data_IF_267908974360
#
_entry.id   IF_267908974360
#
_cell.length_a   1.000
_cell.length_b   1.000
_cell.length_c   1.000
_cell.angle_alpha   90.00
_cell.angle_beta   90.00
_cell.angle_gamma   90.00
#
_symmetry.space_group_name_H-M   'P 1'
#
loop_
_entity.id
_entity.type
_entity.pdbx_description
1 polymer ?
#
# COMPACT_ATOMS: atom_id res chain seq x y z
N UNK A 1 2.49 23.46 4.50
CA UNK A 1 1.57 22.94 4.85
C UNK A 1 1.26 22.37 3.69
N UNK A 2 1.24 23.15 2.27
CA UNK A 2 0.88 22.36 0.45
C UNK A 2 1.44 21.20 -0.03
N UNK A 3 2.83 21.15 0.65
CA UNK A 3 3.54 19.98 0.12
C UNK A 3 2.59 18.30 1.20
N UNK A 4 2.98 18.47 2.15
CA UNK A 4 2.08 17.52 2.77
C UNK A 4 0.47 17.60 2.35
N UNK A 5 -0.27 17.95 2.22
CA UNK A 5 -1.68 17.69 1.16
C UNK A 5 -1.34 17.19 0.44
N UNK A 6 -0.74 17.87 -1.26
CA UNK A 6 -0.46 17.19 -2.06
C UNK A 6 -0.16 15.87 -2.36
N UNK A 7 1.33 15.71 -1.41
CA UNK A 7 1.85 14.32 -1.13
C UNK A 7 0.58 12.94 -0.83
N UNK A 8 -0.46 13.93 0.49
CA UNK A 8 -1.25 12.61 0.70
C UNK A 8 -2.29 12.26 -0.39
N UNK A 9 -2.92 13.49 -0.67
CA UNK A 9 -3.82 13.08 -2.22
C UNK A 9 -3.34 12.46 -3.20
N UNK A 10 -2.06 12.33 -3.20
CA UNK A 10 -1.40 11.55 -4.27
C UNK A 10 -1.65 10.19 -3.97
N UNK A 11 -0.77 9.82 -2.20
CA UNK A 11 -0.78 8.73 -1.70
C UNK A 11 -2.10 8.04 -1.84
N UNK A 12 -3.13 8.82 -1.58
CA UNK A 12 -4.55 8.19 -1.30
C UNK A 12 -4.98 8.30 -2.84
N UNK A 13 -4.80 8.11 -3.53
CA UNK A 13 -4.84 8.04 -5.37
C UNK A 13 -4.45 7.00 -5.74
N UNK A 14 -3.38 6.65 -5.36
CA UNK A 14 -2.54 5.68 -5.77
C UNK A 14 -2.67 4.72 -4.60
N UNK A 15 -2.78 4.76 -3.44
CA UNK A 15 -2.38 3.45 -2.64
C UNK A 15 -3.96 2.99 -2.25
N UNK A 16 -4.86 3.53 -2.27
CA UNK A 16 -7.00 3.07 -2.26
C UNK A 16 -6.21 2.07 -3.44
N UNK A 17 -6.79 2.65 -4.81
CA UNK A 17 -6.86 1.69 -5.94
C UNK A 17 -5.88 0.29 -5.77
N UNK A 18 -4.82 0.60 -5.45
CA UNK A 18 -3.46 -0.46 -5.35
C UNK A 18 -3.77 -1.80 -4.39
N UNK A 19 -4.26 -0.94 -2.95
CA UNK A 19 -4.42 -1.78 -1.47
C UNK A 19 -5.76 -2.60 -2.41
N UNK A 20 -6.80 -1.66 -2.95
CA UNK A 20 -7.99 -2.50 -2.99
C UNK A 20 -7.62 -3.92 -4.38
N UNK A 21 -6.94 -3.44 -4.83
CA UNK A 21 -5.95 -4.82 -6.03
C UNK A 21 -5.91 -5.77 -5.60
N UNK A 22 -4.83 -5.58 -4.58
CA UNK A 22 -4.28 -6.68 -3.53
C UNK A 22 -5.07 -6.99 -2.83
N UNK A 23 -6.49 -6.71 -2.37
CA UNK A 23 -6.94 -7.36 -2.15
C UNK A 23 -8.11 -7.73 -2.61
N UNK A 24 -8.61 -7.55 -3.56
CA UNK A 24 -9.94 -7.96 -4.33
C UNK A 24 -9.46 -9.36 -5.45
N UNK A 25 -8.09 -8.95 -5.88
CA UNK A 25 -7.76 -9.91 -7.06
C UNK A 25 -6.87 -10.81 -6.37
N UNK A 26 -7.02 -12.30 -6.67
CA UNK A 26 -6.22 -13.48 -6.61
C UNK A 26 -4.91 -13.52 -8.04
N UNK A 27 -3.81 -13.33 -7.89
CA UNK A 27 -2.60 -13.46 -8.57
C UNK A 27 -0.94 -13.82 -8.02
N UNK A 28 -0.34 -15.03 -8.53
CA UNK A 28 0.66 -15.11 -8.31
C UNK A 28 1.92 -14.15 -7.50
N UNK A 29 2.15 -14.31 -6.09
CA UNK A 29 2.84 -13.28 -6.12
C UNK A 29 2.18 -12.25 -4.92
N UNK A 30 0.85 -12.59 -5.21
CA UNK A 30 -0.05 -11.21 -3.90
C UNK A 30 0.59 -11.37 -2.42
N UNK A 31 0.74 -12.45 -1.97
CA UNK A 31 1.16 -12.60 -1.03
C UNK A 31 2.49 -12.14 -0.38
N UNK A 32 3.38 -12.51 -1.88
CA UNK A 32 4.97 -11.17 -1.60
C UNK A 32 4.47 -9.80 -1.12
N UNK A 33 3.37 -8.94 -2.30
CA UNK A 33 3.64 -7.96 -2.11
C UNK A 33 2.80 -7.28 -0.56
N UNK A 34 1.74 -8.27 -0.57
CA UNK A 34 1.00 -7.34 1.07
C UNK A 34 1.94 -7.91 1.93
N UNK A 35 2.56 -9.15 2.26
CA UNK A 35 4.31 -8.85 3.40
C UNK A 35 4.83 -7.95 2.96
N UNK A 36 5.90 -7.14 1.74
CA UNK A 36 6.33 -6.24 1.39
C UNK A 36 5.59 -4.99 2.00
N UNK A 37 4.46 -4.99 1.69
CA UNK A 37 3.60 -3.68 2.20
C UNK A 37 3.54 -3.27 3.76
N UNK A 38 3.37 -4.44 4.40
CA UNK A 38 3.16 -4.65 5.95
C UNK A 38 4.39 -4.34 6.80
N UNK A 39 5.66 -5.14 5.60
CA UNK A 39 6.70 -4.49 5.92
C UNK A 39 7.18 -2.99 5.97
N UNK A 40 7.10 -2.74 4.78
CA UNK A 40 7.25 -1.24 5.03
C UNK A 40 6.18 -0.48 5.80
N UNK A 41 5.01 -0.82 6.47
CA UNK A 41 4.65 -0.15 7.31
C UNK A 41 4.99 0.19 8.62
N UNK A 42 5.92 -0.82 8.80
CA UNK A 42 6.73 -1.32 9.71
C UNK A 42 8.12 -0.27 10.29
N UNK A 43 8.42 0.29 8.65
CA UNK A 43 9.71 0.87 8.64
C UNK A 43 9.68 1.96 9.83
N UNK A 44 11.31 2.79 10.09
CA UNK A 44 10.80 3.63 10.94
C UNK A 44 11.26 4.52 10.49
N UNK A 45 10.37 5.69 10.28
CA UNK A 45 10.64 6.83 9.28
C UNK A 45 11.42 7.86 9.04
N UNK A 46 12.89 7.37 9.95
CA UNK A 46 14.17 8.37 9.88
C UNK A 46 15.03 7.17 8.81
N UNK A 47 14.77 5.61 8.54
CA UNK A 47 15.30 5.00 7.81
C UNK A 47 14.89 5.13 6.35
N UNK A 48 13.32 5.56 6.56
CA UNK A 48 12.72 6.27 4.77
C UNK A 48 13.43 7.06 4.90
N UNK A 49 13.45 7.99 5.08
CA UNK A 49 14.60 9.45 5.06
C UNK A 49 15.64 9.42 4.79
N UNK A 50 16.50 8.22 5.55
CA UNK A 50 17.80 8.45 4.85
C UNK A 50 17.83 7.84 3.60
N UNK A 51 17.14 6.74 3.16
CA UNK A 51 17.38 6.16 1.44
C UNK A 51 17.18 7.07 1.05
N UNK A 52 15.76 7.78 0.89
CA UNK A 52 15.73 9.04 0.35
C UNK A 52 16.62 10.14 -0.27
N UNK A 53 17.14 10.11 1.06
CA UNK A 53 18.63 11.57 0.94
C UNK A 53 19.70 10.42 0.28
N UNK A 54 20.25 9.44 0.52
CA UNK A 54 20.98 8.54 -0.46
C UNK A 54 20.81 8.66 -2.25
N UNK A 55 19.18 8.44 -2.53
CA UNK A 55 18.79 7.96 -3.46
C UNK A 55 18.73 9.60 -4.23
N UNK A 56 18.59 11.12 -3.17
CA UNK A 56 18.71 12.33 -3.77
C UNK A 56 19.51 13.07 -4.19
N UNK A 57 20.71 12.82 -2.90
CA UNK A 57 21.99 13.78 -2.80
C UNK A 57 22.75 13.32 -4.24
N UNK A 58 23.74 14.38 -4.35
CA UNK A 58 23.97 15.09 -5.30
C UNK A 58 25.10 13.65 -6.41
N UNK A 59 25.65 12.74 -5.27
CA UNK A 59 26.05 11.30 -5.96
C UNK A 59 25.39 10.28 -5.82
N UNK A 60 23.82 10.46 -5.83
CA UNK A 60 22.77 9.32 -5.78
C UNK A 60 22.17 9.00 -7.32
N UNK A 61 21.32 8.19 -7.44
CA UNK A 61 21.23 7.80 -9.03
C UNK A 61 19.94 9.07 -9.37
N UNK A 62 19.18 9.77 -8.79
CA UNK A 62 18.56 11.01 -8.98
C UNK A 62 19.12 12.29 -8.82
N UNK A 63 20.58 12.30 -8.34
CA UNK A 63 21.19 13.86 -8.16
C UNK A 63 21.75 14.32 -9.24
N UNK A 64 21.53 13.92 -9.83
CA UNK A 64 21.55 14.98 -11.42
C UNK A 64 20.43 15.92 -11.30
N UNK A 65 19.28 15.60 -10.95
CA UNK A 65 17.85 16.34 -10.77
C UNK A 65 18.31 17.29 -10.06
N UNK A 66 19.46 17.89 -9.07
CA UNK A 66 19.62 18.61 -7.76
C UNK A 66 18.61 18.77 -6.88
N UNK A 67 17.60 17.92 -6.58
CA UNK A 67 16.17 18.18 -6.12
C UNK A 67 16.45 18.20 -4.08
N UNK A 68 17.97 17.81 -3.99
CA UNK A 68 18.32 18.16 -2.60
C UNK A 68 17.47 19.84 -1.88
N UNK A 69 16.76 19.58 -1.07
CA UNK A 69 15.80 20.71 -0.31
C UNK A 69 15.10 21.30 -1.64
N UNK A 70 14.05 20.89 -2.21
CA UNK A 70 13.22 21.03 -2.95
C UNK A 70 12.15 20.63 -2.46
N UNK A 71 10.79 21.56 -2.99
CA UNK A 71 9.65 20.76 -2.23
C UNK A 71 9.35 19.79 -3.27
N UNK A 72 9.91 19.49 -4.13
CA UNK A 72 9.46 18.10 -5.05
C UNK A 72 10.02 17.05 -4.45
N UNK A 73 11.34 17.35 -3.82
CA UNK A 73 12.31 15.97 -2.93
C UNK A 73 11.53 15.68 -1.31
N UNK A 74 10.85 17.09 -1.18
CA UNK A 74 10.02 16.35 0.27
C UNK A 74 8.93 15.50 -0.38
N UNK A 75 7.80 16.08 -1.14
CA UNK A 75 6.81 15.10 -1.94
C UNK A 75 7.07 14.20 -2.27
N UNK A 76 7.66 13.67 -3.00
CA UNK A 76 8.26 12.17 -3.12
C UNK A 76 8.91 11.75 -1.70
N UNK A 77 9.17 11.85 -1.02
CA UNK A 77 9.96 11.54 0.53
C UNK A 77 8.28 11.01 1.11
N UNK A 78 6.89 12.08 1.10
CA UNK A 78 6.31 11.64 1.73
C UNK A 78 5.12 10.77 1.06
N UNK A 79 5.25 10.50 -0.35
CA UNK A 79 4.51 10.12 -1.12
C UNK A 79 4.80 8.17 -0.90
N UNK A 80 6.57 8.35 -0.88
CA UNK A 80 6.91 7.05 -0.89
C UNK A 80 6.84 6.16 1.15
N UNK A 81 6.58 7.24 1.74
CA UNK A 81 6.30 7.21 3.18
C UNK A 81 4.95 6.61 3.22
N UNK A 82 3.97 7.54 2.71
CA UNK A 82 2.65 7.19 2.62
C UNK A 82 1.72 5.95 1.87
N UNK A 83 2.22 5.67 1.05
CA UNK A 83 2.12 5.09 -0.23
C UNK A 83 2.00 3.79 0.61
N UNK A 84 2.41 3.10 1.20
CA UNK A 84 2.47 1.47 2.21
C UNK A 84 1.25 1.73 2.67
N UNK A 85 1.52 2.66 3.93
CA UNK A 85 0.69 2.96 4.76
C UNK A 85 -1.03 2.82 4.01
N UNK A 86 -1.34 3.53 3.29
CA UNK A 86 -2.48 3.61 2.73
C UNK A 86 -2.76 2.73 2.10
N UNK A 87 -2.14 2.15 1.31
CA UNK A 87 -2.09 0.53 0.69
C UNK A 87 -2.58 -0.42 1.48
N UNK A 88 -1.96 -0.31 2.64
CA UNK A 88 -1.92 -1.42 3.63
C UNK A 88 -3.08 -1.70 4.48
N UNK A 89 -3.85 -0.40 4.33
CA UNK A 89 -4.77 -0.01 5.51
C UNK A 89 -5.74 -0.24 4.68
N UNK A 90 -5.85 0.33 3.46
CA UNK A 90 -7.18 -0.21 2.15
C UNK A 90 -7.72 -1.94 2.14
N UNK A 91 -5.90 -2.50 2.13
CA UNK A 91 -5.82 -3.77 1.73
C UNK A 91 -6.56 -4.57 2.96
N UNK A 92 -6.11 -4.53 4.08
CA UNK A 92 -7.03 -4.65 4.98
C UNK A 92 -8.26 -4.62 5.45
N UNK A 93 -8.55 -3.35 5.43
CA UNK A 93 -10.25 -2.85 5.60
C UNK A 93 -10.75 -3.76 4.51
N UNK A 94 -10.51 -3.92 3.39
CA UNK A 94 -11.24 -4.58 2.35
C UNK A 94 -10.97 -6.29 2.63
N UNK A 95 -9.97 -6.72 3.04
CA UNK A 95 -10.36 -7.86 3.29
C UNK A 95 -11.12 -8.42 4.53
N UNK A 96 -10.81 -7.59 5.58
CA UNK A 96 -11.91 -7.73 7.03
C UNK A 96 -13.49 -7.48 6.28
N UNK A 97 -13.66 -6.58 5.22
CA UNK A 97 -15.15 -6.92 5.39
C UNK A 97 -15.79 -8.23 4.33
N UNK A 98 -14.64 -8.29 3.75
CA UNK A 98 -15.11 -9.54 2.82
C UNK A 98 -15.22 -10.86 3.90
N UNK A 99 -14.61 -11.08 4.88
CA UNK A 99 -14.66 -11.66 5.93
C UNK A 99 -15.57 -12.44 6.75
N UNK A 100 -16.66 -10.49 7.05
CA UNK A 100 -17.49 -10.39 7.93
C UNK A 100 -18.49 -10.59 7.18
N UNK A 101 -19.08 -10.90 5.47
CA UNK A 101 -19.67 -11.28 4.06
C UNK A 101 -20.08 -11.89 4.55
N UNK A 102 -18.71 -13.32 4.83
CA UNK A 102 -18.86 -14.47 4.48
C UNK A 102 -19.20 -14.81 5.74
N UNK A 103 -18.81 -14.80 6.97
CA UNK A 103 -19.25 -15.13 8.09
C UNK A 103 -20.64 -15.20 8.51
N UNK A 104 -21.24 -13.45 8.05
CA UNK A 104 -23.03 -13.33 8.12
C UNK A 104 -24.05 -14.52 7.16
N UNK A 105 -23.06 -14.92 6.23
CA UNK A 105 -23.93 -15.99 4.93
C UNK A 105 -23.76 -17.34 5.66
N UNK A 106 -22.85 -17.71 6.31
CA UNK A 106 -22.25 -19.06 6.77
C UNK A 106 -23.54 -18.86 8.16
N UNK A 107 -23.85 -17.66 8.65
CA UNK A 107 -24.84 -17.65 9.81
C UNK A 107 -26.35 -18.00 9.45
N UNK A 108 -26.53 -17.46 8.39
CA UNK A 108 -27.68 -17.13 7.79
C UNK A 108 -28.08 -18.62 7.17
N UNK A 109 -27.55 -19.92 7.03
CA UNK A 109 -27.62 -20.77 6.06
C UNK A 109 -27.31 -21.07 5.20
N UNK A 110 -26.15 -19.89 4.28
CA UNK A 110 -25.71 -20.68 3.11
C UNK A 110 -24.53 -21.75 2.98
N UNK A 111 -25.08 -22.82 2.58
CA UNK A 111 -24.42 -24.00 2.76
C UNK A 111 -23.16 -23.85 2.60
N UNK A 112 -22.08 -24.60 3.31
CA UNK A 112 -21.01 -25.03 3.11
C UNK A 112 -20.33 -25.56 2.15
N UNK A 113 -21.30 -26.05 1.39
CA UNK A 113 -21.09 -26.70 0.26
C UNK A 113 -20.85 -25.53 -1.27
N UNK A 114 -21.50 -24.53 -1.21
CA UNK A 114 -21.08 -23.80 -1.96
C UNK A 114 -20.12 -23.08 -1.73
N UNK A 115 -19.69 -22.83 -0.90
CA UNK A 115 -18.06 -21.99 -0.26
C UNK A 115 -17.21 -22.79 -0.75
N UNK A 116 -17.18 -24.06 -1.50
CA UNK A 116 -16.10 -25.21 -2.16
C UNK A 116 -15.95 -24.67 -3.63
N UNK A 117 -17.18 -24.32 -4.21
CA UNK A 117 -17.04 -24.16 -5.83
C UNK A 117 -16.75 -22.62 -6.42
N UNK A 118 -16.51 -21.63 -5.37
CA UNK A 118 -16.11 -20.47 -5.63
C UNK A 118 -14.42 -20.58 -6.09
N UNK A 119 -13.86 -20.91 -7.24
CA UNK A 119 -12.46 -21.40 -7.07
C UNK A 119 -11.19 -20.58 -6.35
N UNK A 120 -10.97 -20.79 -5.19
CA UNK A 120 -9.15 -20.70 -4.67
C UNK A 120 -8.34 -21.58 -6.40
N UNK A 121 -8.74 -21.17 -7.45
CA UNK A 121 -7.62 -21.86 -8.16
C UNK A 121 -7.52 -20.33 -9.52
N UNK A 122 -6.54 -19.77 -9.43
CA UNK A 122 -6.05 -18.68 -10.81
C UNK A 122 -5.68 -17.80 -9.84
#
# INVERSE_FOLDING_TARGET
MYNALSALVIAGLLGVPLGALFALKAFPGRKTLLNITYTLMGLPPVLAGLIVYLVVRSKGPLGQFELLFTPAAMVIAQVLLGLPIVCGLTARAVMAQRQEVYDTAVILGASRLQAVWTPVSG
#
